data_IF_791355170758
#
_entry.id   IF_791355170758
#
_cell.length_a   1.000
_cell.length_b   1.000
_cell.length_c   1.000
_cell.angle_alpha   90.00
_cell.angle_beta   90.00
_cell.angle_gamma   90.00
#
_symmetry.space_group_name_H-M   'P 1'
#
loop_
_entity.id
_entity.type
_entity.pdbx_description
1 polymer ?
#
# COMPACT_ATOMS: atom_id res chain seq x y z
N UNK A 1 -18.28 6.31 6.36
CA UNK A 1 -17.61 4.59 6.76
C UNK A 1 -16.65 5.00 7.91
N UNK A 2 -16.65 4.14 8.86
CA UNK A 2 -16.18 4.45 9.49
C UNK A 2 -14.82 3.31 9.48
N UNK A 3 -13.72 3.33 9.42
CA UNK A 3 -12.65 2.42 9.06
C UNK A 3 -11.90 1.88 10.50
N UNK A 4 -12.11 0.54 10.41
CA UNK A 4 -11.92 -0.03 11.26
C UNK A 4 -9.44 -0.42 11.31
N UNK A 5 -9.52 0.69 12.41
CA UNK A 5 -7.72 0.79 12.67
C UNK A 5 -7.12 -1.36 12.40
N UNK A 6 -7.34 -1.86 12.44
CA UNK A 6 -7.45 -3.52 12.48
C UNK A 6 -7.23 -3.82 10.81
N UNK A 7 -7.70 -3.01 9.93
CA UNK A 7 -8.32 -3.25 8.57
C UNK A 7 -6.79 -1.99 8.15
N UNK A 8 -6.62 -1.55 8.90
CA UNK A 8 -5.22 -0.35 8.30
C UNK A 8 -3.86 -0.70 8.26
N UNK A 9 -3.40 -0.27 7.28
CA UNK A 9 -1.78 -0.66 6.92
C UNK A 9 -1.33 0.68 7.34
N UNK A 10 -1.61 1.60 6.72
CA UNK A 10 -0.95 2.97 6.81
C UNK A 10 -1.91 4.04 7.09
N UNK A 11 -1.76 5.23 8.08
CA UNK A 11 -2.52 6.22 8.13
C UNK A 11 -1.18 7.44 7.54
N UNK A 12 -1.55 7.97 6.81
CA UNK A 12 -0.87 9.27 6.03
C UNK A 12 0.52 9.10 6.57
N UNK A 13 1.11 7.35 6.41
CA UNK A 13 2.46 7.20 6.43
C UNK A 13 3.54 7.39 5.36
N UNK A 14 4.59 7.77 6.29
CA UNK A 14 6.22 8.47 4.77
C UNK A 14 6.55 7.32 4.46
N UNK A 15 6.61 7.27 2.95
CA UNK A 15 6.97 6.61 2.01
C UNK A 15 8.51 7.16 1.20
N UNK A 16 9.14 8.24 2.59
CA UNK A 16 10.57 8.74 1.74
C UNK A 16 11.52 7.39 2.06
N UNK A 17 11.89 6.97 0.71
CA UNK A 17 13.37 5.62 1.41
C UNK A 17 14.32 5.93 0.01
N UNK A 18 15.44 5.38 0.56
CA UNK A 18 16.67 5.04 -0.75
C UNK A 18 16.17 4.21 -1.88
N UNK A 19 16.44 3.87 -2.87
CA UNK A 19 16.11 2.76 -3.70
C UNK A 19 16.02 1.30 -2.73
N UNK A 20 15.42 0.61 -2.59
CA UNK A 20 15.03 -0.52 -1.84
C UNK A 20 13.28 -1.26 -1.65
N UNK A 21 13.11 -1.92 -0.63
CA UNK A 21 11.90 -2.36 -0.45
C UNK A 21 12.08 -2.14 0.62
N UNK A 22 11.13 -1.75 1.34
CA UNK A 22 10.49 -1.50 2.68
C UNK A 22 8.65 -1.79 2.58
N UNK A 23 8.65 -2.35 4.52
CA UNK A 23 7.62 -2.28 4.98
C UNK A 23 6.82 -1.03 5.01
N UNK A 24 5.69 -0.74 5.08
CA UNK A 24 4.95 0.56 4.97
C UNK A 24 4.12 0.08 6.56
N UNK A 25 4.19 1.20 7.44
CA UNK A 25 2.84 0.96 8.40
C UNK A 25 3.00 -0.48 9.12
N UNK A 26 1.51 -0.73 9.47
CA UNK A 26 1.45 -1.97 10.16
C UNK A 26 1.19 -3.10 9.49
N UNK A 27 1.39 -4.33 10.23
CA UNK A 27 0.98 -5.57 9.89
C UNK A 27 -0.45 -6.18 10.47
N UNK A 28 -0.89 -6.41 9.49
CA UNK A 28 -2.36 -6.90 10.25
C UNK A 28 -2.07 -8.54 10.04
N UNK A 29 -2.34 -8.99 11.55
CA UNK A 29 -2.66 -10.60 11.80
C UNK A 29 -3.71 -11.07 11.76
N UNK A 30 -3.40 -11.72 11.06
CA UNK A 30 -4.91 -12.88 11.07
C UNK A 30 -5.21 -13.72 11.94
N UNK A 31 -4.29 -13.89 12.80
CA UNK A 31 -4.45 -14.92 14.08
C UNK A 31 -3.41 -16.16 13.59
N UNK A 32 -3.96 -16.71 12.27
CA UNK A 32 -3.55 -17.91 11.82
C UNK A 32 -3.60 -17.77 10.35
N UNK A 33 -2.64 -18.59 9.33
CA UNK A 33 -2.71 -18.51 8.60
C UNK A 33 -4.28 -19.31 7.53
N UNK A 34 -4.97 -17.97 6.55
CA UNK A 34 -6.39 -18.34 6.20
C UNK A 34 -6.63 -17.70 5.13
N UNK A 35 -7.18 -18.44 4.48
CA UNK A 35 -7.73 -17.38 2.56
C UNK A 35 -8.88 -16.71 3.67
N UNK A 36 -8.80 -15.30 2.56
CA UNK A 36 -9.34 -13.83 2.67
C UNK A 36 -9.92 -13.71 1.11
N UNK A 37 -11.22 -13.14 1.57
CA UNK A 37 -12.15 -12.47 0.35
C UNK A 37 -12.61 -14.03 -0.61
N UNK A 38 -12.50 -14.92 0.05
CA UNK A 38 -13.67 -15.96 -0.37
C UNK A 38 -14.95 -16.35 -0.07
N UNK A 39 -15.81 -15.86 -1.18
CA UNK A 39 -17.24 -15.88 -1.28
C UNK A 39 -17.60 -14.03 -0.95
N UNK A 40 -17.01 -13.75 0.13
CA UNK A 40 -17.10 -12.21 -0.16
C UNK A 40 -15.58 -11.38 -0.58
N UNK A 41 -16.03 -10.13 -1.48
CA UNK A 41 -14.64 -9.91 -2.19
C UNK A 41 -14.20 -9.04 -0.71
N UNK A 42 -12.79 -8.68 -0.31
CA UNK A 42 -12.11 -7.91 0.14
C UNK A 42 -11.60 -7.03 -0.95
N UNK A 43 -11.47 -5.91 -0.24
CA UNK A 43 -11.15 -4.64 -1.13
C UNK A 43 -9.39 -4.28 -1.01
N UNK A 44 -8.31 -3.84 -1.39
CA UNK A 44 -7.31 -3.27 -1.23
C UNK A 44 -7.49 -1.73 -1.63
N UNK A 45 -7.26 -0.65 -0.45
CA UNK A 45 -7.18 0.79 -1.14
C UNK A 45 -5.74 1.01 -0.90
N UNK A 46 -5.02 1.78 -1.67
CA UNK A 46 -3.94 2.58 -1.51
C UNK A 46 -3.98 3.45 -2.18
N UNK A 47 -3.98 4.61 -1.54
CA UNK A 47 -3.88 5.97 -2.04
C UNK A 47 -2.76 7.01 -1.53
N UNK A 48 -2.44 7.93 -2.17
CA UNK A 48 -1.70 9.04 -1.67
C UNK A 48 -2.15 10.05 -0.39
N UNK A 49 -1.48 9.93 0.34
CA UNK A 49 -1.85 10.96 1.31
C UNK A 49 -2.26 12.71 1.44
N UNK A 50 -1.78 13.35 2.32
CA UNK A 50 -1.54 14.23 2.36
C UNK A 50 -0.89 15.16 1.85
N UNK A 51 0.44 14.25 1.66
CA UNK A 51 1.69 15.00 1.04
C UNK A 51 1.68 13.86 -0.04
N UNK A 52 2.25 14.72 -1.26
CA UNK A 52 2.40 14.40 -2.62
C UNK A 52 3.76 13.23 -2.93
N UNK A 53 3.46 12.36 -3.43
CA UNK A 53 5.04 11.50 -3.13
C UNK A 53 5.58 11.74 -4.77
N UNK A 54 6.89 11.89 -3.91
CA UNK A 54 8.13 13.02 -4.85
C UNK A 54 9.13 11.65 -4.80
N UNK A 55 9.85 11.14 -6.00
CA UNK A 55 11.07 10.52 -5.98
C UNK A 55 12.05 11.49 -7.08
N UNK A 56 13.20 11.56 -6.00
CA UNK A 56 14.48 12.29 -6.51
C UNK A 56 15.06 12.39 -7.81
N UNK A 57 14.56 12.99 -8.94
CA UNK A 57 15.19 12.68 -10.31
C UNK A 57 14.36 12.51 -11.48
N UNK A 58 14.83 12.10 -12.47
CA UNK A 58 14.04 11.48 -13.52
C UNK A 58 14.30 9.66 -13.80
N UNK A 59 13.42 9.14 -13.73
CA UNK A 59 12.63 7.58 -13.72
C UNK A 59 12.60 6.71 -12.20
N UNK A 60 12.70 7.70 -11.61
CA UNK A 60 13.11 7.18 -9.97
C UNK A 60 11.06 6.36 -10.18
N UNK A 61 11.17 4.92 -9.56
CA UNK A 61 10.06 4.56 -9.81
C UNK A 61 9.45 3.57 -8.34
N UNK A 62 8.28 3.57 -8.28
CA UNK A 62 7.28 3.48 -7.23
C UNK A 62 6.55 2.42 -7.28
N UNK A 63 6.27 1.11 -6.77
CA UNK A 63 5.49 0.35 -7.04
C UNK A 63 5.11 -0.51 -5.59
N UNK A 64 3.88 -0.94 -4.98
CA UNK A 64 3.43 -1.45 -3.37
C UNK A 64 2.35 -2.80 -4.27
N UNK A 65 3.09 -3.87 -3.29
CA UNK A 65 2.99 -4.72 -2.97
C UNK A 65 2.47 -5.66 -1.57
N UNK A 66 0.59 -5.98 -1.89
CA UNK A 66 0.37 -7.16 -0.85
C UNK A 66 1.03 -8.25 -0.62
N UNK A 67 1.81 -8.45 0.95
CA UNK A 67 2.75 -9.52 0.72
C UNK A 67 1.79 -10.30 2.02
N UNK A 68 2.23 -11.45 2.25
CA UNK A 68 2.10 -12.34 3.36
C UNK A 68 3.74 -13.09 4.24
N UNK A 69 3.46 -13.23 5.56
CA UNK A 69 4.69 -13.86 5.99
C UNK A 69 4.05 -14.45 7.29
N UNK A 70 4.79 -15.68 7.23
CA UNK A 70 4.37 -16.36 9.27
C UNK A 70 4.93 -15.53 9.86
N UNK A 71 5.98 -14.77 10.15
CA UNK A 71 6.14 -13.79 10.79
C UNK A 71 6.10 -12.22 11.15
N UNK A 72 5.62 -12.15 12.20
CA UNK A 72 5.30 -10.09 11.94
C UNK A 72 6.15 -9.14 11.50
N UNK A 73 7.53 -9.69 11.49
CA UNK A 73 8.33 -8.77 11.07
C UNK A 73 8.87 -9.58 9.49
N UNK A 74 7.75 -8.93 8.28
CA UNK A 74 7.50 -9.34 6.96
C UNK A 74 8.93 -8.92 6.28
N UNK A 75 9.56 -10.11 5.63
CA UNK A 75 10.51 -9.93 5.13
C UNK A 75 10.43 -9.33 3.52
N UNK A 76 11.87 -8.79 3.47
CA UNK A 76 11.65 -7.63 2.38
C UNK A 76 13.07 -7.67 1.26
N UNK A 77 13.21 -9.14 1.49
CA UNK A 77 14.22 -9.83 0.37
C UNK A 77 13.67 -10.70 -0.58
N UNK A 78 12.46 -10.34 -0.70
CA UNK A 78 11.98 -11.42 -1.36
C UNK A 78 10.94 -12.49 -1.11
N UNK A 79 11.42 -13.09 0.38
CA UNK A 79 11.09 -14.03 0.47
C UNK A 79 9.70 -13.82 0.86
N UNK A 80 8.80 -13.11 1.47
CA UNK A 80 7.76 -12.78 1.64
C UNK A 80 7.11 -13.14 0.44
N UNK A 81 5.59 -13.83 0.46
CA UNK A 81 4.71 -14.47 -0.27
C UNK A 81 4.18 -13.22 -0.82
N UNK A 82 3.71 -13.07 -2.47
CA UNK A 82 3.01 -12.34 -2.87
C UNK A 82 2.21 -12.13 -3.31
N UNK A 83 0.88 -11.17 -3.30
CA UNK A 83 -0.41 -11.86 -3.75
C UNK A 83 -0.93 -10.59 -4.52
N UNK A 84 -0.40 -9.69 -4.44
CA UNK A 84 -0.73 -8.41 -5.82
C UNK A 84 0.18 -7.34 -5.83
N UNK A 85 0.29 -7.11 -7.00
CA UNK A 85 1.18 -5.77 -7.45
C UNK A 85 0.87 -4.51 -7.76
N UNK A 86 0.62 -3.93 -7.41
CA UNK A 86 0.41 -2.58 -8.35
C UNK A 86 0.72 -2.17 -9.52
N UNK A 87 0.83 -1.45 -10.76
CA UNK A 87 1.18 -0.80 -11.43
C UNK A 87 2.60 -0.34 -11.14
N UNK A 88 3.83 -0.18 -11.52
CA UNK A 88 5.21 0.60 -11.49
C UNK A 88 4.76 2.17 -11.61
N UNK A 89 4.74 2.81 -10.74
CA UNK A 89 4.55 4.34 -11.13
C UNK A 89 5.44 5.00 -11.39
N UNK A 90 6.09 5.69 -12.42
CA UNK A 90 7.35 6.84 -12.80
C UNK A 90 6.88 8.05 -12.03
N UNK A 91 7.70 8.55 -11.80
CA UNK A 91 8.08 9.97 -11.73
C UNK A 91 9.36 10.40 -12.00
N UNK A 92 9.01 11.67 -13.00
CA UNK A 92 10.09 12.02 -13.88
C UNK A 92 10.77 13.22 -13.03
N UNK A 93 9.89 13.85 -12.00
CA UNK A 93 10.50 15.23 -11.06
C UNK A 93 8.94 15.31 -10.68
N UNK A 94 9.40 16.85 -9.61
CA UNK A 94 7.98 17.23 -9.09
C UNK A 94 7.18 17.76 -9.68
N UNK A 95 7.29 18.23 -11.58
CA UNK A 95 6.36 18.46 -12.36
C UNK A 95 5.81 17.93 -13.41
N UNK A 96 6.05 16.24 -13.46
CA UNK A 96 5.82 15.37 -14.34
C UNK A 96 5.53 13.87 -13.37
N UNK A 97 4.87 14.11 -12.06
CA UNK A 97 4.36 12.75 -11.31
C UNK A 97 2.90 12.18 -12.15
N UNK A 98 2.82 10.75 -12.09
CA UNK A 98 2.42 10.46 -12.35
C UNK A 98 0.64 11.17 -11.12
N UNK A 99 -0.27 10.95 -12.13
CA UNK A 99 -1.67 11.37 -10.93
C UNK A 99 -2.16 10.79 -10.28
N UNK A 100 -1.67 9.77 -9.64
CA UNK A 100 -1.78 9.17 -8.83
C UNK A 100 -1.10 9.54 -7.41
N UNK A 101 0.18 10.15 -7.31
CA UNK A 101 0.83 10.51 -6.61
C UNK A 101 0.84 11.79 -6.02
N UNK A 102 -0.11 12.85 -6.93
CA UNK A 102 -0.75 13.49 -6.32
C UNK A 102 -1.32 13.70 -4.43
N UNK A 103 -1.89 14.45 -4.00
CA UNK A 103 -2.18 14.05 -2.68
C UNK A 103 -3.42 14.36 -2.80
N UNK A 104 -4.15 12.59 -2.13
CA UNK A 104 -5.06 12.34 -2.60
C UNK A 104 -5.46 11.61 -3.32
N UNK A 105 -4.60 11.36 -4.03
CA UNK A 105 -4.39 10.02 -5.64
C UNK A 105 -5.21 8.99 -5.09
N UNK A 106 -5.65 8.11 -5.86
CA UNK A 106 -5.87 6.62 -5.66
C UNK A 106 -4.39 6.03 -6.56
N UNK A 107 -3.67 5.18 -6.03
CA UNK A 107 -2.80 4.39 -6.56
C UNK A 107 -3.41 2.48 -6.92
N UNK A 108 -3.96 2.38 -6.22
CA UNK A 108 -4.87 1.06 -6.17
C UNK A 108 -6.16 0.80 -5.46
N UNK A 109 -7.14 0.42 -6.16
CA UNK A 109 -7.86 0.06 -5.47
C UNK A 109 -8.95 -0.99 -6.35
N UNK A 110 -9.02 -2.05 -5.61
CA UNK A 110 -9.35 -3.62 -5.83
C UNK A 110 -9.77 -4.99 -5.47
N UNK A 111 -10.22 -5.38 -5.56
CA UNK A 111 -10.35 -6.76 -4.45
C UNK A 111 -9.31 -7.64 -4.65
N UNK A 112 -8.70 -8.14 -3.49
CA UNK A 112 -7.58 -9.05 -3.51
C UNK A 112 -7.44 -10.17 -3.93
N UNK A 113 -6.81 -10.92 -4.47
CA UNK A 113 -6.66 -12.66 -5.22
C UNK A 113 -7.61 -12.99 -3.89
N UNK A 114 -8.60 -13.91 -4.25
CA UNK A 114 -9.09 -14.99 -3.49
C UNK A 114 -8.25 -16.91 -4.28
N UNK A 115 -7.34 -16.46 -4.86
CA UNK A 115 -6.98 -17.95 -5.87
C UNK A 115 -5.35 -17.36 -5.86
N UNK A 116 -4.41 -18.33 -6.19
CA UNK A 116 -3.01 -18.23 -5.93
C UNK A 116 -2.42 -18.94 -4.32
N UNK A 117 -1.61 -18.69 -3.89
CA UNK A 117 -0.58 -19.38 -2.77
C UNK A 117 -1.54 -18.69 -1.24
N UNK A 118 -1.88 -19.56 -0.80
CA UNK A 118 -2.57 -19.27 0.56
C UNK A 118 -1.93 -18.15 1.17
N UNK A 119 -2.16 -16.96 1.87
CA UNK A 119 -2.33 -15.99 3.16
C UNK A 119 -1.60 -16.58 4.18
N UNK A 120 -0.84 -16.35 4.40
CA UNK A 120 0.25 -16.18 5.84
C UNK A 120 -0.60 -15.64 6.83
N UNK A 121 0.17 -16.11 7.94
CA UNK A 121 -0.72 -15.20 9.28
C UNK A 121 -0.59 -13.49 9.27
N UNK A 122 0.39 -12.99 8.70
CA UNK A 122 0.85 -11.61 8.61
C UNK A 122 0.45 -11.14 6.83
N UNK A 123 -0.22 -10.41 7.13
CA UNK A 123 -0.25 -9.45 6.13
C UNK A 123 0.21 -7.75 6.32
N UNK A 124 0.92 -7.24 4.71
CA UNK A 124 1.47 -5.85 5.24
C UNK A 124 1.51 -5.57 3.95
N UNK A 125 1.76 -4.56 3.76
CA UNK A 125 2.40 -3.87 2.38
C UNK A 125 3.82 -3.42 2.00
N UNK A 126 4.52 -3.63 0.85
CA UNK A 126 5.70 -3.26 0.56
C UNK A 126 5.92 -2.29 -0.28
N UNK A 127 6.79 -1.56 -0.45
CA UNK A 127 7.28 -0.37 -0.86
C UNK A 127 8.41 -0.83 -1.49
N UNK A 128 7.96 -0.46 -3.11
CA UNK A 128 9.52 -0.97 -3.83
C UNK A 128 9.57 0.20 -4.76
N UNK A 129 11.02 1.10 -4.33
CA UNK A 129 11.27 2.25 -4.59
C UNK A 129 12.74 1.63 -5.72
N UNK A 130 12.73 2.40 -6.92
CA UNK A 130 13.85 1.82 -7.11
C UNK A 130 14.23 2.97 -8.36
N UNK A 131 15.42 2.77 -8.97
CA UNK A 131 16.37 4.00 -9.86
C UNK A 131 16.69 5.25 -8.91
N UNK A 132 15.75 5.76 -8.09
CA UNK A 132 16.58 7.09 -7.56
C UNK A 132 15.71 6.69 -5.66
N UNK A 133 15.65 7.54 -5.35
CA UNK A 133 15.40 7.80 -3.80
C UNK A 133 13.64 8.74 -3.80
N UNK A 134 12.70 7.91 -3.01
CA UNK A 134 11.70 8.83 -2.82
C UNK A 134 11.87 9.48 -1.98
N UNK A 135 11.63 10.86 -1.64
CA UNK A 135 11.87 12.30 -1.42
C UNK A 135 11.30 12.82 -0.50
N UNK A 136 9.74 12.57 -0.44
CA UNK A 136 8.69 13.22 -0.15
C UNK A 136 7.47 12.61 0.07
N UNK A 137 6.56 11.99 0.63
CA UNK A 137 5.25 11.62 0.21
C UNK A 137 4.42 10.85 1.48
N UNK A 138 3.24 10.60 1.42
CA UNK A 138 3.00 9.54 2.22
C UNK A 138 1.76 8.98 2.09
N UNK A 139 1.24 7.85 2.32
CA UNK A 139 0.23 6.86 2.05
C UNK A 139 -0.74 6.71 3.13
N UNK A 140 -2.14 6.47 2.62
CA UNK A 140 -2.88 5.39 3.05
C UNK A 140 -3.64 4.06 2.68
N UNK A 141 -3.01 2.91 3.61
CA UNK A 141 -3.15 1.94 2.67
C UNK A 141 -4.21 1.16 4.00
N UNK A 142 -5.46 0.46 3.19
CA UNK A 142 -6.34 -0.36 4.16
C UNK A 142 -7.11 -1.31 3.45
N UNK A 143 -7.82 -2.19 3.98
CA UNK A 143 -8.82 -3.49 3.32
C UNK A 143 -10.31 -3.00 3.74
N UNK A 144 -10.99 -2.84 2.74
CA UNK A 144 -12.51 -3.08 3.24
C UNK A 144 -13.61 -3.96 2.63
N UNK A 145 -14.46 -3.60 3.09
CA UNK A 145 -15.96 -4.85 2.27
C UNK A 145 -16.60 -4.09 1.54
N UNK A 146 -16.75 -2.53 1.95
CA UNK A 146 -17.57 -1.79 1.01
C UNK A 146 -16.77 -0.67 0.18
N UNK A 147 -16.56 -0.88 -1.10
CA UNK A 147 -15.70 -0.15 -1.83
C UNK A 147 -16.73 1.02 -2.36
N UNK A 148 -18.22 1.21 -2.23
CA UNK A 148 -19.18 1.70 -2.72
C UNK A 148 -18.96 3.13 -2.11
N UNK A 149 -19.09 2.99 -0.95
CA UNK A 149 -19.52 3.81 0.01
C UNK A 149 -18.13 5.00 0.49
N UNK A 150 -16.84 4.28 -0.11
CA UNK A 150 -15.74 4.85 0.40
C UNK A 150 -15.18 6.38 -0.29
N UNK A 151 -15.47 7.54 0.08
CA UNK A 151 -14.51 8.88 0.23
C UNK A 151 -13.93 9.73 0.82
N UNK A 152 -12.41 10.14 0.30
CA UNK A 152 -11.67 10.37 1.18
C UNK A 152 -12.42 12.07 1.63
N UNK A 153 -12.14 11.79 3.47
CA UNK A 153 -12.74 12.88 3.71
C UNK A 153 -11.35 13.43 4.19
N UNK A 154 -11.47 14.84 4.51
CA UNK A 154 -10.62 15.41 4.87
C UNK A 154 -10.56 15.27 6.55
N UNK A 155 -9.17 15.39 7.01
CA UNK A 155 -9.20 15.14 8.35
C UNK A 155 -10.01 16.21 9.69
N UNK A 156 -10.58 15.56 10.30
CA UNK A 156 -11.68 16.28 11.37
C UNK A 156 -10.34 17.78 12.00
N UNK A 157 -10.63 18.75 11.79
CA UNK A 157 -9.74 19.77 12.76
C UNK A 157 -10.29 19.98 13.91
N UNK A 158 -10.02 20.21 15.25
CA UNK A 158 -10.59 20.25 16.20
C UNK A 158 -10.25 21.28 16.80
#
# INVERSE_FOLDING_TARGET
>A
MILDERLEFADDVDVSAAAGTALIGDVIDLEVARDIGQGKPVYLCIRTGGTEIITGGSAGTLQFKLVSDAAAAISTDGTATEHLLTDTLVTDDASNNAAEFAAGGTIFFGAIPAEGPPYERYLGILAVTATTTTTAGTVNAFLTLDPSGWQAQPDATN
#
